data_IF_437797097779
#
_entry.id   IF_437797097779
#
_cell.length_a   1.000
_cell.length_b   1.000
_cell.length_c   1.000
_cell.angle_alpha   90.00
_cell.angle_beta   90.00
_cell.angle_gamma   90.00
#
_symmetry.space_group_name_H-M   'P 1'
#
loop_
_entity.id
_entity.type
_entity.pdbx_description
1 polymer ?
#
# COMPACT_ATOMS: atom_id res chain seq x y z
N UNK A 1 36.57 -14.80 -13.11
CA UNK A 1 35.34 -14.21 -13.13
C UNK A 1 34.20 -15.22 -12.41
N UNK A 2 33.65 -14.91 -11.05
CA UNK A 2 32.93 -15.48 -10.68
C UNK A 2 31.64 -14.67 -10.53
N UNK A 3 30.29 -14.90 -11.77
CA UNK A 3 29.50 -14.54 -11.86
C UNK A 3 28.62 -15.01 -10.37
N UNK A 4 28.12 -14.64 -9.04
CA UNK A 4 27.85 -14.65 -8.17
C UNK A 4 26.28 -13.90 -8.86
N UNK A 5 25.50 -15.37 -9.11
CA UNK A 5 23.64 -14.61 -8.84
C UNK A 5 23.52 -13.67 -7.98
N UNK A 6 23.26 -12.68 -8.00
CA UNK A 6 22.16 -12.11 -6.71
C UNK A 6 21.18 -13.24 -5.99
N UNK A 7 21.42 -13.73 -4.80
CA UNK A 7 20.59 -14.28 -3.96
C UNK A 7 19.23 -13.30 -4.59
N UNK A 8 18.28 -13.95 -5.45
CA UNK A 8 16.81 -12.90 -6.28
C UNK A 8 15.86 -13.61 -4.75
N UNK A 9 15.73 -12.45 -4.37
CA UNK A 9 15.21 -12.53 -3.10
C UNK A 9 13.78 -12.99 -3.98
N UNK A 10 13.39 -14.08 -3.57
CA UNK A 10 12.07 -14.77 -4.05
C UNK A 10 10.99 -13.86 -4.41
N UNK A 11 10.68 -13.50 -5.79
CA UNK A 11 9.38 -12.36 -6.31
C UNK A 11 8.21 -12.21 -5.21
N UNK A 12 7.59 -13.23 -4.68
CA UNK A 12 7.24 -13.28 -3.43
C UNK A 12 7.40 -13.10 -2.24
N UNK A 13 8.85 -12.49 -1.99
CA UNK A 13 9.20 -11.74 -0.39
C UNK A 13 9.32 -10.52 -1.24
N UNK A 14 9.61 -10.04 -2.46
CA UNK A 14 9.66 -8.69 -2.60
C UNK A 14 8.29 -7.87 -2.84
N UNK A 15 7.67 -8.31 -3.26
CA UNK A 15 6.11 -8.49 -3.34
C UNK A 15 5.63 -8.08 -1.65
N UNK A 16 5.91 -8.98 -1.01
CA UNK A 16 5.27 -8.80 0.68
C UNK A 16 5.79 -7.49 1.12
N UNK A 17 7.45 -7.21 0.63
CA UNK A 17 8.07 -6.05 1.14
C UNK A 17 7.21 -4.24 1.15
N UNK A 18 6.82 -4.81 -0.58
CA UNK A 18 5.97 -3.64 -1.08
C UNK A 18 4.59 -3.64 -0.28
N UNK A 19 3.79 -4.93 0.03
CA UNK A 19 2.65 -4.53 0.56
C UNK A 19 2.88 -3.84 1.92
N UNK A 20 3.59 -3.71 2.78
CA UNK A 20 3.71 -3.71 3.81
C UNK A 20 4.26 -2.25 3.89
N UNK A 21 5.40 -1.52 3.08
CA UNK A 21 5.27 -0.29 3.15
C UNK A 21 4.16 0.39 2.38
N UNK A 22 2.95 0.11 1.80
CA UNK A 22 2.22 0.30 0.75
C UNK A 22 0.97 0.60 2.60
N UNK A 23 0.57 -0.37 3.59
CA UNK A 23 0.04 -0.26 4.72
C UNK A 23 0.32 0.64 5.79
N UNK A 24 1.36 0.84 5.59
CA UNK A 24 2.01 1.82 6.50
C UNK A 24 1.93 3.25 5.53
N UNK A 25 2.41 3.57 4.87
CA UNK A 25 2.04 4.97 4.15
C UNK A 25 0.28 5.20 4.48
N UNK A 26 -0.67 4.36 3.93
CA UNK A 26 -2.29 4.40 3.88
C UNK A 26 -2.00 4.88 5.23
N UNK A 27 -2.07 3.92 6.58
CA UNK A 27 -1.69 4.19 7.82
C UNK A 27 -1.92 5.78 8.20
N UNK A 28 -0.75 6.24 8.02
CA UNK A 28 0.15 7.78 8.05
C UNK A 28 -1.29 8.87 7.36
N UNK A 29 -1.65 8.27 5.81
CA UNK A 29 -2.48 8.99 5.08
C UNK A 29 -3.75 9.17 6.14
N UNK A 30 -4.16 8.29 6.54
CA UNK A 30 -5.97 8.05 7.11
C UNK A 30 -5.47 8.74 8.46
N UNK A 31 -4.35 8.77 9.43
CA UNK A 31 -4.42 9.40 10.41
C UNK A 31 -4.36 11.22 10.33
N UNK A 32 -3.81 11.28 9.25
CA UNK A 32 -3.56 12.86 9.10
C UNK A 32 -5.19 13.25 8.26
N UNK A 33 -5.59 12.38 7.56
CA UNK A 33 -7.11 12.72 7.38
C UNK A 33 -7.44 12.90 8.78
N UNK A 34 -7.51 12.40 9.59
CA UNK A 34 -8.13 12.90 11.06
C UNK A 34 -8.33 13.48 11.32
N UNK A 35 -7.07 14.36 11.98
CA UNK A 35 -6.35 15.40 12.08
C UNK A 35 -6.86 15.99 11.18
N UNK A 36 -7.02 16.68 10.02
CA UNK A 36 -7.56 17.73 9.48
C UNK A 36 -9.09 17.65 9.39
N UNK A 37 -9.73 16.80 9.60
CA UNK A 37 -11.08 16.78 9.76
C UNK A 37 -11.53 17.43 11.22
N UNK A 38 -10.52 16.28 12.46
CA UNK A 38 -10.93 17.49 13.86
C UNK A 38 -10.56 18.64 13.81
N UNK A 39 -9.69 19.06 13.34
CA UNK A 39 -9.00 20.76 12.87
C UNK A 39 -9.97 21.27 12.58
N UNK A 40 -11.10 20.84 11.19
CA UNK A 40 -11.93 21.74 10.65
C UNK A 40 -13.37 21.89 11.76
N UNK A 41 -13.75 21.20 12.58
CA UNK A 41 -14.62 20.75 13.73
C UNK A 41 -14.43 21.91 14.79
N UNK A 42 -13.16 22.62 15.05
CA UNK A 42 -12.35 23.38 15.81
C UNK A 42 -12.28 24.49 15.45
N UNK A 43 -12.62 25.13 14.29
CA UNK A 43 -12.27 26.18 14.03
C UNK A 43 -14.09 26.56 14.12
N UNK A 44 -13.77 28.39 14.63
CA UNK A 44 -14.95 28.77 14.40
C UNK A 44 -15.31 29.12 12.86
N UNK A 45 -16.43 28.75 12.48
CA UNK A 45 -16.82 29.29 10.57
C UNK A 45 -17.19 30.10 10.48
N UNK A 46 -17.40 31.19 11.18
CA UNK A 46 -17.53 33.05 10.79
C UNK A 46 -16.55 33.57 10.25
N UNK A 47 -15.32 32.66 9.39
CA UNK A 47 -14.56 33.30 8.87
C UNK A 47 -14.45 32.66 7.56
N UNK A 48 -14.13 33.95 6.60
CA UNK A 48 -14.01 32.90 5.37
C UNK A 48 -12.72 31.86 4.90
N UNK A 49 -12.10 32.05 5.79
CA UNK A 49 -10.53 31.03 5.86
C UNK A 49 -10.68 29.66 6.22
N UNK A 50 -11.86 29.91 7.21
CA UNK A 50 -12.19 28.52 8.42
C UNK A 50 -12.80 28.16 7.59
N UNK A 51 -14.25 28.30 6.38
CA UNK A 51 -14.94 27.83 5.56
C UNK A 51 -13.96 27.35 4.27
N UNK A 52 -13.00 27.88 3.73
CA UNK A 52 -12.06 27.45 3.10
C UNK A 52 -11.01 26.49 3.66
N UNK A 53 -11.07 26.16 4.64
CA UNK A 53 -10.08 25.21 5.18
C UNK A 53 -11.31 24.16 5.19
N UNK A 54 -12.16 24.35 5.61
CA UNK A 54 -13.26 23.01 5.90
C UNK A 54 -13.47 22.31 4.61
N UNK A 55 -13.59 22.85 3.68
CA UNK A 55 -14.25 22.15 2.32
C UNK A 55 -12.91 21.58 1.63
N UNK A 56 -11.86 22.26 1.74
CA UNK A 56 -10.12 21.27 1.60
C UNK A 56 -10.19 20.23 2.06
N UNK A 57 -10.32 20.36 3.62
CA UNK A 57 -9.80 19.17 4.21
C UNK A 57 -11.02 18.02 3.90
N UNK A 58 -12.73 18.62 3.61
CA UNK A 58 -13.62 17.27 3.39
C UNK A 58 -13.11 17.13 2.02
N UNK A 59 -12.54 17.74 0.62
CA UNK A 59 -12.10 17.28 -0.18
C UNK A 59 -11.20 16.04 -0.34
N UNK A 60 -10.39 16.58 0.51
CA UNK A 60 -8.97 15.85 0.90
C UNK A 60 -9.76 14.35 1.46
N UNK A 61 -10.24 14.36 2.76
CA UNK A 61 -10.46 13.44 3.32
C UNK A 61 -11.70 12.24 2.31
N UNK A 62 -12.53 12.69 0.77
CA UNK A 62 -12.81 12.10 0.23
C UNK A 62 -11.99 11.19 -0.50
N UNK A 63 -10.69 12.00 -0.91
CA UNK A 63 -9.41 11.49 -2.27
C UNK A 63 -9.15 10.11 -1.25
N UNK A 64 -8.85 10.78 0.63
CA UNK A 64 -8.11 9.48 1.12
C UNK A 64 -9.00 8.14 1.34
N UNK A 65 -10.25 8.50 1.23
CA UNK A 65 -11.37 7.22 0.81
C UNK A 65 -11.28 6.50 0.07
N UNK A 66 -10.91 7.22 -1.36
CA UNK A 66 -10.88 6.37 -2.68
C UNK A 66 -9.62 5.83 -2.48
N UNK A 67 -8.61 5.93 -2.22
CA UNK A 67 -7.32 5.22 -2.13
C UNK A 67 -7.20 4.11 -1.15
N UNK A 68 -8.36 4.42 0.23
CA UNK A 68 -8.44 3.06 0.92
C UNK A 68 -9.01 2.10 -0.26
N UNK A 69 -9.76 1.98 -0.81
CA UNK A 69 -10.49 1.21 -1.77
C UNK A 69 -9.61 0.77 -3.04
N UNK A 70 -9.05 1.55 -3.50
CA UNK A 70 -7.59 1.54 -4.64
C UNK A 70 -6.87 0.22 -3.56
N UNK A 71 -6.05 0.64 -2.07
CA UNK A 71 -5.27 -0.11 -1.35
C UNK A 71 -6.08 -1.66 -1.62
N UNK A 72 -6.95 -1.43 -0.64
CA UNK A 72 -7.57 -3.04 -0.91
C UNK A 72 -7.50 -3.79 -2.34
N UNK A 73 -7.83 -3.48 -3.10
CA UNK A 73 -7.22 -3.98 -4.75
C UNK A 73 -6.29 -4.23 -4.59
N UNK A 74 -5.28 -3.34 -4.39
CA UNK A 74 -3.78 -3.87 -4.57
C UNK A 74 -3.17 -4.60 -3.60
N UNK A 75 -3.92 -4.63 -2.53
CA UNK A 75 -3.41 -6.03 -1.70
C UNK A 75 -3.74 -7.26 -2.44
N UNK A 76 -5.18 -7.46 -2.84
CA UNK A 76 -5.59 -8.61 -2.96
C UNK A 76 -5.09 -8.81 -4.19
N UNK A 77 -4.54 -7.84 -5.90
CA UNK A 77 -3.60 -7.86 -6.74
C UNK A 77 -2.29 -8.92 -6.47
N UNK A 78 -1.97 -7.97 -5.05
CA UNK A 78 -0.31 -8.52 -4.74
C UNK A 78 -0.49 -9.92 -3.75
N UNK A 79 -1.52 -10.39 -3.21
CA UNK A 79 -1.25 -11.35 -2.41
C UNK A 79 -1.68 -12.69 -3.72
N UNK A 80 -2.46 -12.21 -4.73
CA UNK A 80 -2.58 -13.31 -6.07
C UNK A 80 -1.20 -13.26 -6.66
N UNK A 81 -0.62 -12.18 -6.73
CA UNK A 81 0.81 -12.39 -7.78
C UNK A 81 1.90 -12.80 -6.10
N UNK A 82 1.56 -13.06 -5.68
CA UNK A 82 2.78 -13.59 -4.55
C UNK A 82 2.42 -15.19 -4.46
N UNK A 83 0.90 -15.67 -4.68
CA UNK A 83 0.64 -17.02 -4.70
C UNK A 83 0.83 -17.47 -5.91
N UNK A 84 0.78 -16.87 -6.89
CA UNK A 84 1.58 -17.02 -8.30
C UNK A 84 3.15 -17.48 -8.19
N UNK A 85 3.45 -16.28 -7.74
CA UNK A 85 5.16 -16.05 -7.87
C UNK A 85 5.67 -18.12 -7.41
N UNK A 86 5.29 -17.65 -5.43
CA UNK A 86 5.46 -19.18 -4.85
C UNK A 86 4.92 -20.22 -5.21
N UNK A 87 4.11 -20.30 -5.91
CA UNK A 87 3.57 -21.68 -7.12
C UNK A 87 4.74 -21.84 -8.24
N UNK A 88 5.51 -20.53 -8.78
CA UNK A 88 6.09 -20.64 -10.03
C UNK A 88 7.54 -21.12 -9.48
N UNK A 89 8.09 -20.33 -8.19
CA UNK A 89 9.40 -20.79 -7.27
C UNK A 89 9.55 -22.26 -7.01
N UNK A 90 8.07 -22.61 -6.74
CA UNK A 90 8.16 -24.15 -6.10
C UNK A 90 8.10 -25.16 -7.19
N UNK A 91 7.46 -25.15 -8.18
CA UNK A 91 7.34 -25.82 -9.48
C UNK A 91 9.45 -26.04 -9.87
N UNK A 92 9.99 -24.81 -9.81
CA UNK A 92 11.12 -24.61 -10.65
C UNK A 92 11.70 -25.60 -9.37
N UNK A 93 11.73 -24.94 -8.02
CA UNK A 93 12.68 -26.20 -7.57
C UNK A 93 12.55 -27.74 -8.01
N UNK A 94 10.87 -27.84 -7.56
CA UNK A 94 10.41 -29.71 -7.93
C UNK A 94 11.45 -29.88 -9.51
N UNK A 95 11.30 -29.25 -10.71
CA UNK A 95 11.51 -29.09 -11.97
C UNK A 95 13.19 -29.40 -11.60
N UNK A 96 13.72 -28.72 -11.03
CA UNK A 96 15.51 -28.91 -10.73
C UNK A 96 15.67 -29.97 -9.90
N UNK A 97 15.01 -30.51 -9.12
CA UNK A 97 15.17 -31.93 -7.79
C UNK A 97 15.00 -32.86 -8.70
N UNK A 98 14.17 -33.18 -10.01
CA UNK A 98 13.92 -34.31 -10.73
C UNK A 98 15.08 -34.27 -11.88
N UNK A 99 15.77 -34.08 -11.59
CA UNK A 99 17.25 -34.33 -12.96
C UNK A 99 18.74 -34.79 -12.18
N UNK A 100 18.60 -35.36 -10.87
CA UNK A 100 19.25 -36.32 -10.14
C UNK A 100 19.17 -37.46 -9.98
#
# INVERSE_FOLDING_TARGET
MTLVPPVADAASHQLAEVVRELARLLDRIADAALVARGLADAVDWQAKAATAFHDRATAWAGDVSGLTCLTETVRYDVARARERAAFAESLSAVLSGAGR
#
